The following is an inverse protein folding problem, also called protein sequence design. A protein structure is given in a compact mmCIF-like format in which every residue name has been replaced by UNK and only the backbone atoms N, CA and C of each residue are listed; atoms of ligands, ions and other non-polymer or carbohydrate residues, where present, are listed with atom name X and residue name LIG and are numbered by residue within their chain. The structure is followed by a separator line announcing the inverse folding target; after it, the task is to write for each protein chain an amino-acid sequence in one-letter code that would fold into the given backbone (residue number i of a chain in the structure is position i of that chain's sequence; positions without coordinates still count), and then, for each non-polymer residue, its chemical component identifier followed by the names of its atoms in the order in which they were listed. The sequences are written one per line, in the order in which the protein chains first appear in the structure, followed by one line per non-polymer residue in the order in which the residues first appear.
data_IF_816596407943
#
_entry.id   IF_816596407943
#
_cell.length_a   1.000
_cell.length_b   1.000
_cell.length_c   1.000
_cell.angle_alpha   90.00
_cell.angle_beta   90.00
_cell.angle_gamma   90.00
#
_symmetry.space_group_name_H-M   'P 1'
#
loop_
_entity.id
_entity.type
_entity.pdbx_description
1 polymer ?
#
# COMPACT_ATOMS: atom_id res chain seq x y z
N UNK A 1 -10.68 36.80 -10.92
CA UNK A 1 -9.76 35.72 -10.07
C UNK A 1 -9.85 36.46 -8.96
N UNK A 2 -10.21 35.72 -8.24
CA UNK A 2 -9.28 36.56 -6.53
C UNK A 2 -9.00 35.33 -5.76
N UNK A 3 -7.91 35.34 -5.93
CA UNK A 3 -7.24 34.29 -5.00
C UNK A 3 -7.18 34.54 -3.33
N UNK A 4 -8.24 34.54 -2.49
CA UNK A 4 -8.08 34.84 -0.66
C UNK A 4 -6.89 34.17 -0.70
N UNK A 5 -6.00 35.10 0.33
CA UNK A 5 -4.83 34.27 0.91
C UNK A 5 -5.47 33.98 2.17
N UNK A 6 -5.00 32.35 2.37
CA UNK A 6 -5.23 32.10 3.60
C UNK A 6 -4.10 32.42 4.38
N UNK A 7 -4.77 33.13 6.04
CA UNK A 7 -3.42 32.76 6.68
C UNK A 7 -3.92 31.75 7.96
N UNK A 8 -3.17 30.52 8.23
CA UNK A 8 -3.14 29.64 9.07
C UNK A 8 -2.70 30.07 11.09
N UNK A 9 -3.52 30.33 11.46
CA UNK A 9 -2.91 30.75 13.06
C UNK A 9 -3.15 29.18 13.99
N UNK A 10 -2.36 29.01 14.29
CA UNK A 10 -2.27 27.45 15.27
C UNK A 10 -2.19 28.12 16.68
N UNK A 11 -3.60 27.90 17.61
CA UNK A 11 -3.56 27.90 19.14
C UNK A 11 -3.55 26.59 20.10
N UNK A 12 -2.00 26.48 20.48
CA UNK A 12 -1.70 24.83 21.02
C UNK A 12 -2.12 25.47 22.50
N UNK A 13 -2.62 24.83 23.24
CA UNK A 13 -2.76 25.21 24.99
C UNK A 13 -1.88 24.10 25.40
N UNK A 14 -0.89 24.86 26.19
CA UNK A 14 0.10 24.35 26.66
C UNK A 14 0.15 25.16 28.37
N UNK A 15 -0.75 24.10 29.15
CA UNK A 15 -0.90 24.39 30.81
C UNK A 15 -1.73 26.29 30.77
N UNK A 16 -0.96 26.54 31.66
CA UNK A 16 -1.64 28.14 31.94
C UNK A 16 -0.93 29.81 30.91
N UNK A 17 -0.42 28.62 29.76
CA UNK A 17 -0.17 29.57 28.78
C UNK A 17 -0.20 29.57 27.29
N UNK A 18 -0.95 30.27 26.78
CA UNK A 18 -1.00 30.10 25.14
C UNK A 18 0.11 30.40 24.38
N UNK A 19 0.14 29.26 23.28
CA UNK A 19 1.26 29.71 22.34
C UNK A 19 0.64 29.86 21.11
N UNK A 20 0.95 31.25 20.52
CA UNK A 20 0.22 31.59 19.14
C UNK A 20 1.30 31.44 18.14
N UNK A 21 1.19 30.49 17.14
CA UNK A 21 2.20 29.90 15.79
C UNK A 21 1.57 30.50 14.56
N UNK A 22 2.00 31.49 14.08
CA UNK A 22 1.44 31.81 12.60
C UNK A 22 2.32 31.34 11.58
N UNK A 23 1.68 30.62 10.29
CA UNK A 23 2.50 30.29 9.28
C UNK A 23 1.52 30.78 8.05
N UNK A 24 2.56 31.43 7.54
CA UNK A 24 2.35 32.59 6.11
C UNK A 24 2.95 31.60 5.14
N UNK A 25 2.34 31.33 4.33
CA UNK A 25 2.71 30.82 3.20
C UNK A 25 2.63 31.45 1.84
N UNK A 26 3.74 31.70 1.43
CA UNK A 26 4.05 32.43 0.55
C UNK A 26 4.03 32.01 -0.46
N UNK A 27 4.37 30.86 -2.01
CA UNK A 27 4.60 30.49 -3.14
C UNK A 27 5.97 31.43 -3.79
N UNK A 28 7.04 31.57 -3.73
CA UNK A 28 7.82 32.51 -4.23
C UNK A 28 9.10 31.09 -4.61
N UNK A 29 9.18 31.15 -6.14
CA UNK A 29 10.72 30.55 -6.49
C UNK A 29 11.77 31.21 -6.51
N UNK A 30 12.40 30.23 -6.40
CA UNK A 30 13.87 31.10 -6.29
C UNK A 30 14.11 31.35 -4.72
N UNK A 31 14.26 30.50 -3.42
CA UNK A 31 14.33 30.45 -2.54
C UNK A 31 15.17 29.36 -1.50
N UNK A 32 15.87 28.47 -1.85
CA UNK A 32 15.90 27.33 -0.19
C UNK A 32 16.10 27.90 1.05
N UNK A 33 15.29 28.28 1.89
CA UNK A 33 15.41 28.24 3.47
C UNK A 33 13.77 28.02 3.96
N UNK A 34 13.61 27.54 4.88
CA UNK A 34 12.59 27.59 5.28
C UNK A 34 13.46 28.18 6.40
N UNK A 35 12.96 29.64 7.08
CA UNK A 35 13.19 30.25 8.27
C UNK A 35 12.16 29.93 9.27
N UNK A 36 12.32 29.06 10.30
CA UNK A 36 11.54 28.74 11.79
C UNK A 36 11.88 29.20 12.60
N UNK A 37 11.56 30.51 12.62
CA UNK A 37 12.21 31.40 13.86
C UNK A 37 10.54 31.06 15.28
N UNK A 38 11.75 30.74 16.18
CA UNK A 38 11.29 30.33 17.62
C UNK A 38 11.59 31.51 18.02
N UNK A 39 10.17 32.31 18.75
CA UNK A 39 10.20 33.70 19.65
C UNK A 39 9.85 33.18 20.52
N UNK A 40 10.59 32.61 21.61
CA UNK A 40 10.33 32.98 22.81
C UNK A 40 10.49 34.37 24.20
N UNK A 41 9.28 34.85 24.25
CA UNK A 41 9.14 35.73 24.88
C UNK A 41 9.95 36.35 26.21
N UNK A 42 11.22 35.76 26.35
CA UNK A 42 12.34 36.37 27.34
C UNK A 42 13.53 36.68 26.89
N UNK A 43 13.65 37.56 26.29
CA UNK A 43 14.75 38.61 25.70
C UNK A 43 13.93 40.07 25.04
N UNK A 44 13.98 41.19 25.33
CA UNK A 44 13.77 42.69 24.29
C UNK A 44 14.27 43.72 25.27
N UNK A 45 15.32 43.95 25.63
CA UNK A 45 15.89 45.48 26.15
C UNK A 45 15.27 46.79 25.23
N UNK A 46 14.05 47.44 26.43
CA UNK A 46 13.70 48.99 25.71
C UNK A 46 15.05 49.83 25.03
N UNK A 47 14.23 49.97 23.75
CA UNK A 47 15.27 51.19 22.74
C UNK A 47 13.78 52.21 22.10
N UNK A 48 14.08 53.49 22.89
CA UNK A 48 13.41 54.01 22.32
C UNK A 48 13.64 55.28 21.20
N UNK A 49 13.01 54.82 19.88
CA UNK A 49 12.91 55.77 19.08
C UNK A 49 14.20 55.90 17.94
N UNK A 50 13.81 55.80 16.78
CA UNK A 50 13.86 56.56 15.27
C UNK A 50 13.37 55.85 14.27
N UNK A 51 12.96 56.39 12.99
CA UNK A 51 12.05 55.91 12.15
C UNK A 51 12.96 54.90 10.73
N UNK A 52 12.87 54.00 10.12
CA UNK A 52 13.80 53.56 9.03
C UNK A 52 12.97 54.07 8.29
N UNK A 53 13.05 54.99 6.95
CA UNK A 53 12.34 55.26 5.53
C UNK A 53 12.86 54.27 4.51
N UNK A 54 12.11 53.82 4.19
CA UNK A 54 12.09 53.04 2.21
C UNK A 54 11.43 52.05 2.30
N UNK A 55 10.49 51.46 2.58
CA UNK A 55 9.92 50.51 1.79
C UNK A 55 8.27 51.19 1.35
N UNK A 56 7.34 51.77 0.47
CA UNK A 56 6.06 51.22 0.45
C UNK A 56 5.52 50.02 0.06
N UNK A 57 4.70 49.86 1.21
CA UNK A 57 3.46 48.94 0.81
C UNK A 57 3.05 48.43 2.44
N UNK A 58 1.76 48.41 2.56
CA UNK A 58 1.34 47.70 3.68
C UNK A 58 1.92 46.73 4.49
N UNK A 59 2.43 46.96 5.71
CA UNK A 59 2.18 45.75 6.65
C UNK A 59 2.16 46.43 8.50
N UNK A 60 1.27 47.12 8.49
CA UNK A 60 0.97 47.28 10.32
C UNK A 60 1.26 46.54 10.61
N UNK A 61 1.94 45.90 11.58
CA UNK A 61 2.21 45.15 12.84
C UNK A 61 1.37 45.88 13.86
N UNK A 62 0.22 45.26 14.12
CA UNK A 62 -0.78 45.87 14.92
C UNK A 62 -0.15 45.15 16.16
N UNK A 63 1.13 45.81 16.89
CA UNK A 63 1.12 45.44 18.62
C UNK A 63 0.40 46.22 19.33
N UNK A 64 -0.69 45.46 19.93
CA UNK A 64 -1.62 46.15 20.94
C UNK A 64 -1.08 45.21 22.02
N UNK A 65 -0.58 46.53 23.19
CA UNK A 65 -0.67 45.98 24.71
C UNK A 65 -1.99 45.76 25.23
N UNK A 66 -1.49 45.12 26.51
CA UNK A 66 -3.05 45.03 26.82
C UNK A 66 -4.00 46.38 27.57
N UNK A 67 -3.57 47.49 27.54
CA UNK A 67 -4.36 48.37 28.30
C UNK A 67 -5.02 49.32 27.21
N UNK A 68 -5.41 48.83 26.11
CA UNK A 68 -6.18 49.56 25.48
C UNK A 68 -7.45 48.89 24.95
N UNK A 69 -7.89 47.92 25.50
CA UNK A 69 -9.30 47.48 25.35
C UNK A 69 -10.39 47.65 25.98
N UNK A 70 -10.81 49.39 25.88
CA UNK A 70 -12.26 49.77 26.56
C UNK A 70 -13.19 50.34 25.41
N UNK A 71 -12.51 50.51 23.76
CA UNK A 71 -13.47 50.96 23.23
C UNK A 71 -13.47 50.44 21.89
N UNK A 72 -14.35 48.92 21.78
CA UNK A 72 -14.75 48.17 20.68
C UNK A 72 -16.20 48.02 20.84
N UNK A 73 -17.05 48.81 21.17
CA UNK A 73 -18.55 48.64 21.29
C UNK A 73 -19.40 48.13 19.93
N UNK A 74 -18.64 47.57 18.84
CA UNK A 74 -19.40 47.12 17.59
C UNK A 74 -18.73 45.70 17.00
N UNK A 75 -18.62 44.42 17.55
CA UNK A 75 -18.35 43.25 17.25
C UNK A 75 -19.14 42.32 17.70
N UNK A 76 -20.55 42.39 16.75
CA UNK A 76 -21.40 41.05 17.12
C UNK A 76 -20.62 39.98 17.82
N UNK A 77 -21.32 39.50 18.41
CA UNK A 77 -20.74 38.20 19.14
C UNK A 77 -20.01 37.11 17.92
N UNK A 78 -19.39 36.89 17.65
CA UNK A 78 -18.73 35.80 17.12
C UNK A 78 -19.52 34.21 17.72
N UNK A 79 -20.58 33.71 17.37
CA UNK A 79 -21.51 32.34 18.00
C UNK A 79 -19.96 31.43 17.44
N UNK A 80 -19.41 31.02 18.80
CA UNK A 80 -18.58 29.97 18.76
C UNK A 80 -19.46 28.65 17.79
N UNK A 81 -19.11 28.79 16.43
CA UNK A 81 -18.86 27.81 15.17
C UNK A 81 -18.21 26.55 15.81
N UNK A 82 -19.05 25.60 16.12
CA UNK A 82 -18.47 23.77 16.64
C UNK A 82 -18.08 24.11 14.86
N UNK A 83 -16.89 23.77 14.70
CA UNK A 83 -16.08 23.46 13.68
C UNK A 83 -16.64 21.93 13.72
N UNK A 84 -17.39 21.80 12.50
CA UNK A 84 -17.47 20.23 12.43
C UNK A 84 -16.32 19.72 11.91
N UNK A 85 -15.75 18.94 12.58
CA UNK A 85 -14.60 18.12 12.05
C UNK A 85 -15.24 17.58 10.89
N UNK A 86 -15.14 17.97 9.62
CA UNK A 86 -15.42 17.01 8.48
C UNK A 86 -15.15 15.06 9.06
N UNK A 87 -16.42 14.62 9.21
CA UNK A 87 -16.14 13.36 9.67
C UNK A 87 -15.34 12.37 8.57
N UNK A 88 -14.22 11.48 9.40
CA UNK A 88 -13.06 11.22 8.78
C UNK A 88 -14.19 10.29 7.48
N UNK A 89 -13.05 10.47 6.30
CA UNK A 89 -13.40 9.56 4.82
C UNK A 89 -13.00 7.96 5.72
N UNK A 90 -14.25 7.21 6.10
CA UNK A 90 -13.89 5.89 6.80
C UNK A 90 -13.86 5.33 5.10
N UNK A 91 -12.84 4.28 4.92
CA UNK A 91 -13.01 2.99 4.12
C UNK A 91 -12.63 1.78 4.93
N UNK A 92 -13.81 0.59 3.86
CA UNK A 92 -13.48 -0.45 4.17
C UNK A 92 -13.16 -1.17 3.35
N UNK A 93 -12.16 -2.22 3.44
CA UNK A 93 -11.30 -3.08 2.49
C UNK A 93 -11.60 -4.60 3.21
N UNK A 94 -12.25 -5.12 1.97
CA UNK A 94 -12.63 -6.83 2.31
C UNK A 94 -11.33 -7.50 1.93
N UNK A 95 -10.61 -8.27 3.11
CA UNK A 95 -9.67 -9.07 2.68
C UNK A 95 -10.35 -10.65 2.41
N UNK A 96 -10.10 -10.74 1.57
CA UNK A 96 -10.43 -12.44 1.21
C UNK A 96 -9.42 -13.21 0.69
N UNK A 97 -9.88 -14.69 1.82
CA UNK A 97 -9.24 -16.15 1.31
C UNK A 97 -10.06 -16.76 0.44
N UNK A 98 -9.99 -16.87 -1.07
CA UNK A 98 -10.30 -18.12 -1.96
C UNK A 98 -10.75 -19.35 -1.58
N UNK A 99 -9.50 -19.60 -0.16
CA UNK A 99 -9.56 -21.23 0.01
C UNK A 99 -10.67 -21.50 1.14
N UNK A 100 -11.19 -22.29 1.88
CA UNK A 100 -12.21 -22.77 2.37
C UNK A 100 -11.70 -22.95 3.91
N UNK A 101 -10.17 -22.37 4.20
CA UNK A 101 -9.54 -22.55 5.66
C UNK A 101 -9.52 -21.11 6.50
N UNK A 102 -10.62 -21.21 7.43
CA UNK A 102 -10.26 -20.46 8.35
C UNK A 102 -9.33 -19.80 9.02
N UNK A 103 -8.35 -20.67 9.19
CA UNK A 103 -7.19 -20.92 10.24
C UNK A 103 -6.31 -19.85 9.04
N UNK A 104 -6.20 -20.12 7.52
CA UNK A 104 -5.33 -19.23 6.90
C UNK A 104 -5.84 -17.52 7.11
N UNK A 105 -7.20 -17.07 6.99
CA UNK A 105 -7.87 -15.82 7.20
C UNK A 105 -7.23 -15.76 8.83
N UNK A 106 -7.54 -16.33 9.63
CA UNK A 106 -7.31 -15.68 11.19
C UNK A 106 -5.44 -15.84 11.47
N UNK A 107 -4.77 -16.18 10.42
CA UNK A 107 -3.35 -15.97 10.52
C UNK A 107 -3.16 -14.70 9.68
N UNK A 108 -3.98 -14.21 9.07
CA UNK A 108 -4.01 -12.64 8.67
C UNK A 108 -4.07 -11.53 10.01
N UNK A 109 -5.15 -11.96 10.52
CA UNK A 109 -5.50 -10.72 11.32
C UNK A 109 -4.25 -9.97 12.18
N UNK A 110 -3.72 -10.43 12.80
CA UNK A 110 -2.49 -9.71 13.61
C UNK A 110 -1.45 -8.95 12.70
N UNK A 111 -1.72 -9.38 11.36
CA UNK A 111 -0.50 -8.87 10.54
C UNK A 111 -1.21 -7.55 10.23
N UNK A 112 -2.37 -7.42 9.76
CA UNK A 112 -2.99 -5.94 9.64
C UNK A 112 -3.46 -5.37 10.68
N UNK A 113 -4.19 -6.02 11.25
CA UNK A 113 -3.92 -5.34 13.45
C UNK A 113 -2.49 -4.12 13.25
N UNK A 114 -1.28 -4.90 13.01
CA UNK A 114 -0.25 -4.38 13.40
C UNK A 114 0.06 -3.32 12.24
N UNK A 115 -0.52 -3.06 11.41
CA UNK A 115 -0.45 -1.67 10.26
C UNK A 115 -1.19 -0.44 11.06
N UNK A 116 -2.07 -0.67 11.62
CA UNK A 116 -2.43 0.29 12.42
C UNK A 116 -2.93 1.44 11.25
N UNK A 117 -4.05 1.54 10.86
CA UNK A 117 -4.88 2.12 9.81
C UNK A 117 -6.06 2.87 10.75
N UNK A 118 -6.17 3.82 11.60
CA UNK A 118 -7.21 4.19 12.32
C UNK A 118 -8.54 4.11 11.69
N UNK A 119 -8.27 5.03 10.18
CA UNK A 119 -9.75 5.34 9.42
C UNK A 119 -9.60 4.23 8.19
N UNK A 120 -9.09 3.27 8.87
CA UNK A 120 -9.76 1.83 7.65
C UNK A 120 -10.00 0.66 8.61
N UNK A 121 -11.22 0.29 8.08
CA UNK A 121 -12.09 -0.75 8.71
C UNK A 121 -11.41 -1.93 7.54
N UNK A 122 -10.96 -3.17 8.03
CA UNK A 122 -10.80 -4.30 7.35
C UNK A 122 -12.05 -5.70 7.70
N UNK A 123 -12.38 -6.02 7.24
CA UNK A 123 -13.22 -7.54 7.21
C UNK A 123 -12.80 -8.45 6.09
N UNK A 124 -12.92 -9.25 6.94
CA UNK A 124 -12.10 -10.95 6.62
C UNK A 124 -13.23 -11.77 6.03
N UNK A 125 -13.16 -12.53 4.75
CA UNK A 125 -14.24 -13.64 4.22
C UNK A 125 -13.31 -14.89 3.87
N UNK A 126 -13.63 -15.83 4.40
CA UNK A 126 -13.18 -17.25 3.90
C UNK A 126 -14.71 -17.92 2.95
N UNK A 127 -13.72 -19.09 2.32
CA UNK A 127 -15.04 -18.63 1.37
C UNK A 127 -15.41 -20.38 1.72
N UNK A 128 -16.91 -20.64 1.94
CA UNK A 128 -17.30 -21.35 2.49
C UNK A 128 -17.27 -22.67 1.57
N UNK A 129 -17.41 -23.71 2.51
CA UNK A 129 -16.93 -25.13 2.21
C UNK A 129 -18.50 -25.54 1.27
N UNK A 130 -19.89 -24.64 1.56
CA UNK A 130 -20.85 -25.35 0.40
C UNK A 130 -20.46 -25.35 -1.02
N UNK A 131 -20.38 -26.47 -1.89
CA UNK A 131 -20.50 -26.41 -3.34
C UNK A 131 -21.74 -25.66 -3.98
N UNK A 132 -21.15 -24.86 -4.80
CA UNK A 132 -21.62 -24.12 -6.22
C UNK A 132 -21.84 -24.82 -7.52
N UNK A 133 -23.14 -24.41 -7.83
CA UNK A 133 -23.68 -24.91 -9.12
C UNK A 133 -23.14 -23.46 -10.01
N UNK A 134 -22.88 -23.98 -11.00
CA UNK A 134 -22.23 -22.55 -11.76
C UNK A 134 -23.48 -22.80 -13.31
N UNK A 135 -23.70 -21.60 -13.82
CA UNK A 135 -24.49 -21.42 -15.04
C UNK A 135 -24.36 -22.74 -15.72
N UNK A 136 -23.44 -23.15 -16.18
CA UNK A 136 -23.50 -24.63 -17.11
C UNK A 136 -23.67 -25.61 -16.52
N UNK A 137 -24.36 -25.24 -15.05
CA UNK A 137 -24.57 -26.80 -14.17
C UNK A 137 -23.52 -27.73 -14.00
N UNK A 138 -21.88 -27.54 -13.79
CA UNK A 138 -21.03 -27.73 -13.14
C UNK A 138 -21.27 -27.28 -11.68
N UNK A 139 -21.06 -28.72 -10.99
CA UNK A 139 -20.88 -28.08 -9.95
C UNK A 139 -19.30 -28.37 -9.35
N UNK A 140 -19.04 -26.84 -8.55
CA UNK A 140 -17.44 -26.69 -7.64
C UNK A 140 -17.65 -26.86 -6.54
N UNK A 141 -16.49 -27.77 -5.70
CA UNK A 141 -16.50 -27.96 -4.30
C UNK A 141 -15.68 -26.37 -3.73
N UNK A 142 -15.91 -26.70 -2.62
CA UNK A 142 -14.72 -25.34 -2.14
C UNK A 142 -13.26 -26.13 -1.69
N UNK A 143 -12.44 -25.67 -2.02
CA UNK A 143 -10.83 -25.71 -1.81
C UNK A 143 -10.36 -25.39 -0.38
N UNK A 144 -9.94 -26.69 0.40
CA UNK A 144 -9.15 -26.08 1.73
C UNK A 144 -8.00 -25.56 1.25
N UNK A 145 -7.28 -25.90 -0.31
CA UNK A 145 -5.61 -25.05 0.10
C UNK A 145 -5.85 -25.18 -1.39
N UNK A 146 -5.22 -24.14 -2.18
CA UNK A 146 -4.79 -23.67 -3.42
C UNK A 146 -3.55 -24.18 -3.63
N UNK A 147 -2.95 -25.26 -4.34
CA UNK A 147 -1.45 -25.65 -4.37
C UNK A 147 -1.09 -25.51 -5.93
N UNK A 148 -2.25 -25.18 -7.18
CA UNK A 148 -1.73 -24.96 -8.50
C UNK A 148 -2.55 -23.75 -9.24
N UNK A 149 -2.29 -23.66 -10.23
CA UNK A 149 -3.20 -22.45 -10.85
C UNK A 149 -4.63 -23.46 -11.43
N UNK A 150 -4.86 -24.74 -11.56
CA UNK A 150 -6.34 -25.30 -11.90
C UNK A 150 -7.03 -25.10 -10.36
N UNK A 151 -6.23 -25.22 -9.51
CA UNK A 151 -7.02 -24.89 -7.73
C UNK A 151 -7.16 -23.33 -7.94
N UNK A 152 -6.48 -22.61 -8.51
CA UNK A 152 -6.75 -21.03 -8.36
C UNK A 152 -7.87 -20.76 -9.13
N UNK A 153 -8.26 -21.00 -10.39
CA UNK A 153 -9.24 -20.74 -10.94
C UNK A 153 -10.69 -21.43 -11.00
N UNK A 154 -10.78 -22.56 -9.97
CA UNK A 154 -11.60 -23.78 -9.25
C UNK A 154 -12.33 -22.60 -8.47
N UNK A 155 -11.41 -22.28 -7.28
CA UNK A 155 -11.51 -21.23 -5.87
C UNK A 155 -12.19 -19.92 -6.75
N UNK A 156 -11.41 -19.50 -8.04
CA UNK A 156 -12.09 -18.07 -8.02
C UNK A 156 -13.52 -18.53 -8.49
N UNK A 157 -13.98 -19.65 -9.62
CA UNK A 157 -15.63 -19.94 -9.64
C UNK A 157 -15.91 -20.01 -8.87
N UNK A 158 -15.58 -20.67 -7.54
CA UNK A 158 -16.26 -20.98 -6.01
C UNK A 158 -16.85 -20.04 -5.41
N UNK A 159 -15.55 -18.96 -5.12
CA UNK A 159 -15.87 -17.82 -4.35
C UNK A 159 -16.78 -16.93 -4.91
N UNK A 160 -16.69 -16.48 -6.30
CA UNK A 160 -17.05 -15.33 -7.09
C UNK A 160 -18.70 -15.11 -6.41
N UNK A 161 -19.82 -16.12 -6.66
CA UNK A 161 -20.80 -16.07 -6.28
C UNK A 161 -21.20 -15.52 -4.37
N UNK A 162 -20.17 -15.58 -3.90
CA UNK A 162 -20.46 -15.22 -2.54
C UNK A 162 -19.58 -13.88 -1.94
N UNK A 163 -18.76 -13.91 -2.85
CA UNK A 163 -18.10 -12.47 -2.68
C UNK A 163 -18.77 -11.44 -3.87
N UNK A 164 -19.10 -11.56 -4.91
CA UNK A 164 -19.73 -10.57 -5.65
C UNK A 164 -20.75 -9.93 -4.66
N UNK A 165 -21.94 -10.43 -4.11
CA UNK A 165 -23.08 -9.53 -3.25
C UNK A 165 -22.63 -8.84 -2.31
N UNK A 166 -20.99 -8.93 -1.96
CA UNK A 166 -20.52 -8.08 -0.88
C UNK A 166 -20.02 -6.65 -1.35
N UNK A 167 -20.20 -6.35 -2.76
CA UNK A 167 -19.35 -5.54 -3.65
C UNK A 167 -19.84 -3.85 -2.88
N UNK A 168 -20.88 -4.14 -3.44
CA UNK A 168 -21.76 -2.49 -2.50
C UNK A 168 -20.69 -2.10 -1.14
N UNK A 169 -20.61 -3.30 -0.44
CA UNK A 169 -20.35 -2.93 1.12
C UNK A 169 -18.50 -2.56 1.74
N UNK A 170 -18.09 -2.63 0.12
CA UNK A 170 -16.84 -2.12 0.52
C UNK A 170 -15.78 -1.27 -0.43
N UNK A 171 -15.06 -0.60 -0.40
CA UNK A 171 -13.88 0.23 -1.03
C UNK A 171 -12.31 -0.44 -1.51
N UNK A 172 -12.41 -1.21 -0.87
CA UNK A 172 -11.54 -2.43 -1.38
C UNK A 172 -11.17 -3.68 -1.23
N UNK A 173 -10.43 -4.42 -2.01
CA UNK A 173 -10.86 -6.17 -1.99
C UNK A 173 -9.28 -6.52 -2.24
N UNK A 174 -8.83 -7.12 -1.48
CA UNK A 174 -7.72 -7.89 -1.33
C UNK A 174 -7.61 -9.54 -1.51
N UNK A 175 -7.74 -9.58 -2.48
CA UNK A 175 -7.05 -11.56 -2.91
C UNK A 175 -6.19 -12.57 -2.37
N UNK A 176 -6.39 -12.87 -1.00
CA UNK A 176 -4.86 -13.12 0.08
C UNK A 176 -5.13 -14.74 -1.00
N UNK A 177 -4.22 -15.19 -2.01
CA UNK A 177 -3.60 -16.24 -2.46
C UNK A 177 -2.77 -15.71 -3.34
N UNK A 178 -1.75 -16.48 -3.02
CA UNK A 178 -0.17 -16.03 -4.03
C UNK A 178 -0.38 -16.34 -5.15
N UNK A 179 -0.89 -16.27 -6.25
CA UNK A 179 -0.83 -16.60 -7.57
C UNK A 179 -1.85 -15.15 -8.61
N UNK A 180 -1.12 -15.89 -9.54
CA UNK A 180 -2.06 -14.94 -10.40
C UNK A 180 -3.68 -15.05 -10.69
N UNK A 181 -4.17 -15.33 -9.51
CA UNK A 181 -5.81 -15.35 -9.04
C UNK A 181 -6.22 -14.84 -9.92
N UNK A 182 -7.65 -15.54 -10.55
CA UNK A 182 -8.36 -15.01 -11.62
C UNK A 182 -9.50 -14.44 -10.72
N UNK A 183 -9.69 -14.36 -9.83
CA UNK A 183 -10.99 -13.62 -9.35
C UNK A 183 -10.74 -12.22 -8.70
N UNK A 184 -9.31 -12.07 -9.32
CA UNK A 184 -8.87 -10.45 -8.72
C UNK A 184 -9.44 -9.81 -10.28
N UNK A 185 -9.56 -10.16 -11.29
CA UNK A 185 -9.89 -9.92 -12.32
C UNK A 185 -11.19 -10.02 -12.67
N UNK A 186 -11.81 -10.97 -12.08
CA UNK A 186 -13.19 -10.90 -12.26
C UNK A 186 -14.11 -10.29 -11.31
N UNK A 187 -13.88 -9.84 -10.20
CA UNK A 187 -13.80 -8.82 -9.72
C UNK A 187 -13.73 -7.34 -10.22
N UNK A 188 -12.40 -7.08 -10.98
CA UNK A 188 -12.15 -5.77 -11.42
C UNK A 188 -13.19 -5.73 -12.58
N UNK A 189 -13.83 -6.93 -13.32
CA UNK A 189 -14.74 -6.56 -14.30
C UNK A 189 -15.80 -6.44 -13.72
N UNK A 190 -16.51 -7.06 -12.66
CA UNK A 190 -17.93 -6.92 -12.33
C UNK A 190 -18.34 -5.71 -11.43
N UNK A 191 -17.24 -5.30 -11.06
CA UNK A 191 -16.84 -3.47 -10.28
C UNK A 191 -17.18 -2.44 -11.30
N UNK A 192 -16.42 -2.77 -12.32
CA UNK A 192 -16.35 -1.80 -13.52
C UNK A 192 -17.67 -1.46 -13.91
N UNK A 193 -18.61 -3.17 -14.20
CA UNK A 193 -20.15 -3.40 -14.85
C UNK A 193 -21.02 -2.31 -13.96
N UNK A 194 -20.63 -2.39 -12.65
CA UNK A 194 -21.80 -1.95 -11.51
C UNK A 194 -21.54 -0.27 -11.74
N UNK A 195 -20.06 0.05 -11.30
CA UNK A 195 -19.73 1.45 -11.58
C UNK A 195 -19.94 2.23 -12.89
N UNK A 196 -20.64 1.29 -14.24
CA UNK A 196 -20.99 2.07 -15.11
C UNK A 196 -22.42 2.13 -15.00
N UNK A 197 -22.91 0.90 -14.67
CA UNK A 197 -25.06 1.14 -14.21
C UNK A 197 -24.98 2.28 -13.41
N UNK A 198 -24.12 2.46 -12.52
CA UNK A 198 -24.49 3.65 -11.32
C UNK A 198 -24.44 5.03 -12.08
N UNK A 199 -23.40 5.13 -12.99
CA UNK A 199 -22.99 6.50 -13.49
C UNK A 199 -24.44 6.89 -14.62
N UNK A 200 -25.09 5.47 -14.90
CA UNK A 200 -26.59 6.30 -15.74
C UNK A 200 -27.45 6.07 -15.03
N UNK A 201 -28.11 5.33 -14.17
CA UNK A 201 -29.00 5.52 -13.35
C UNK A 201 -29.41 6.64 -13.11
N UNK A 202 -28.66 7.65 -12.62
CA UNK A 202 -28.54 8.61 -11.80
C UNK A 202 -29.49 9.17 -10.73
N UNK A 203 -30.09 7.68 -10.03
CA UNK A 203 -30.68 7.77 -8.66
C UNK A 203 -29.70 8.09 -7.38
N UNK A 204 -30.17 8.81 -6.52
CA UNK A 204 -29.17 8.79 -5.34
C UNK A 204 -30.01 8.01 -4.05
N UNK A 205 -30.60 7.44 -4.12
CA UNK A 205 -30.98 6.40 -3.23
C UNK A 205 -30.35 5.01 -1.97
N UNK A 206 -29.87 4.65 -3.20
CA UNK A 206 -29.15 3.33 -2.91
C UNK A 206 -28.00 2.71 -2.92
N UNK A 207 -27.12 4.06 -4.02
CA UNK A 207 -26.10 3.61 -4.22
C UNK A 207 -24.68 4.80 -3.58
N UNK A 208 -25.42 5.11 -2.54
CA UNK A 208 -24.03 6.05 -1.93
C UNK A 208 -22.75 5.84 -2.05
N UNK A 209 -22.91 4.13 -1.27
CA UNK A 209 -21.30 3.40 -1.15
C UNK A 209 -20.48 2.97 -3.01
N UNK A 210 -21.33 3.12 -3.75
CA UNK A 210 -21.12 2.90 -5.49
C UNK A 210 -20.70 4.23 -6.09
N UNK A 211 -20.66 5.02 -5.47
CA UNK A 211 -19.79 7.07 -5.77
C UNK A 211 -18.63 6.62 -6.04
N UNK A 212 -17.96 5.91 -4.86
CA UNK A 212 -16.59 5.39 -4.83
C UNK A 212 -16.30 4.89 -5.40
N UNK A 213 -15.09 5.21 -6.38
CA UNK A 213 -14.32 3.89 -7.31
C UNK A 213 -13.85 3.08 -6.46
N UNK A 214 -13.84 1.37 -6.55
CA UNK A 214 -13.30 0.22 -5.94
C UNK A 214 -12.45 0.09 -6.42
N UNK A 215 -11.37 -0.33 -5.34
CA UNK A 215 -9.91 -1.44 -6.01
C UNK A 215 -9.85 -2.68 -5.79
N UNK A 216 -9.45 -3.44 -6.21
CA UNK A 216 -9.12 -4.78 -6.40
C UNK A 216 -7.33 -4.91 -6.49
N UNK A 217 -6.57 -5.65 -5.70
CA UNK A 217 -5.92 -6.55 -6.40
C UNK A 217 -5.26 -8.07 -5.50
N UNK A 218 -4.70 -8.87 -5.95
CA UNK A 218 -3.96 -9.56 -5.47
C UNK A 218 -2.72 -9.76 -4.39
N UNK A 219 -2.95 -10.60 -3.62
CA UNK A 219 -1.40 -10.23 -3.02
C UNK A 219 0.22 -10.99 -3.57
N UNK A 220 0.14 -11.08 -5.03
CA UNK A 220 0.73 -11.90 -5.75
C UNK A 220 1.43 -10.21 -6.74
N UNK A 221 0.24 -9.44 -7.55
CA UNK A 221 0.27 -8.29 -7.90
C UNK A 221 0.87 -7.73 -6.94
N UNK A 222 0.46 -7.31 -5.76
CA UNK A 222 0.88 -6.18 -4.98
C UNK A 222 2.11 -6.35 -4.49
N UNK A 223 2.43 -7.87 -4.08
CA UNK A 223 4.11 -7.86 -4.03
C UNK A 223 5.43 -8.12 -5.25
N UNK A 224 4.81 -8.11 -6.40
CA UNK A 224 5.42 -7.54 -7.66
C UNK A 224 5.43 -6.37 -7.50
N UNK A 225 4.43 -5.37 -7.77
CA UNK A 225 4.71 -4.01 -7.47
C UNK A 225 5.29 -3.51 -6.43
N UNK A 226 4.96 -3.40 -5.34
CA UNK A 226 6.30 -3.00 -3.89
C UNK A 226 7.80 -3.20 -4.45
N UNK A 227 7.80 -4.94 -5.08
CA UNK A 227 9.48 -5.04 -5.11
C UNK A 227 9.78 -4.45 -6.57
N UNK A 228 9.05 -4.26 -7.32
CA UNK A 228 9.76 -3.33 -8.48
C UNK A 228 10.26 -1.54 -7.50
N UNK A 229 9.23 -1.09 -7.15
CA UNK A 229 9.47 0.17 -6.33
C UNK A 229 10.58 0.24 -5.84
N UNK A 230 10.93 -0.90 -4.85
CA UNK A 230 11.91 -1.19 -4.23
C UNK A 230 13.39 -1.43 -4.39
N UNK A 231 13.38 -2.46 -5.51
CA UNK A 231 14.88 -2.38 -6.46
C UNK A 231 15.23 -1.10 -7.35
N UNK A 232 14.48 -0.15 -7.37
CA UNK A 232 14.49 1.36 -8.03
C UNK A 232 14.92 1.19 -9.75
N UNK A 233 13.52 1.77 -10.66
CA UNK A 233 13.97 1.76 -12.01
C UNK A 233 15.26 2.03 -12.64
N UNK A 234 16.43 2.61 -12.01
CA UNK A 234 17.51 3.52 -12.15
C UNK A 234 18.23 3.83 -11.35
N UNK A 235 19.76 4.54 -11.93
CA UNK A 235 20.67 4.84 -10.95
C UNK A 235 21.87 5.46 -12.10
N UNK A 236 22.39 6.35 -11.12
CA UNK A 236 23.96 6.92 -12.05
C UNK A 236 24.83 6.18 -12.19
N UNK A 237 25.48 5.82 -13.21
CA UNK A 237 26.94 5.87 -12.97
C UNK A 237 27.62 6.60 -12.91
N UNK A 238 28.68 6.45 -11.90
CA UNK A 238 29.80 6.96 -10.83
C UNK A 238 30.93 7.01 -11.94
N UNK A 239 30.74 7.32 -12.97
CA UNK A 239 31.98 7.91 -14.07
C UNK A 239 31.92 9.47 -14.33
N UNK A 240 32.86 9.87 -13.47
CA UNK A 240 33.11 11.24 -13.38
C UNK A 240 33.05 11.86 -14.89
N UNK A 241 32.68 11.30 -15.97
CA UNK A 241 32.98 11.99 -17.18
C UNK A 241 31.72 12.01 -17.62
N UNK A 242 30.30 11.37 -17.62
CA UNK A 242 29.36 11.43 -17.92
C UNK A 242 28.46 10.73 -17.37
N UNK A 243 27.75 11.72 -17.18
CA UNK A 243 26.03 11.96 -16.42
C UNK A 243 25.48 10.85 -17.32
N UNK A 244 25.24 9.45 -17.42
CA UNK A 244 25.06 8.29 -17.71
C UNK A 244 23.78 7.56 -17.01
N UNK A 245 22.26 7.93 -17.06
CA UNK A 245 21.71 7.24 -16.68
C UNK A 245 21.34 5.79 -16.80
N UNK A 246 21.54 4.78 -16.41
CA UNK A 246 21.21 3.33 -16.36
C UNK A 246 20.06 2.55 -15.78
N UNK A 247 19.94 1.88 -16.09
CA UNK A 247 18.79 1.10 -15.77
C UNK A 247 19.42 0.17 -14.16
N UNK A 248 18.98 0.20 -13.07
CA UNK A 248 19.45 -0.82 -11.98
C UNK A 248 18.94 -1.78 -12.21
N UNK A 249 20.44 -2.72 -11.61
CA UNK A 249 21.16 -4.30 -11.93
C UNK A 249 20.38 -5.06 -10.77
N UNK A 250 19.60 -4.56 -10.16
CA UNK A 250 18.77 -5.19 -9.37
C UNK A 250 17.62 -5.81 -9.29
N UNK A 251 17.45 -6.88 -9.11
CA UNK A 251 16.29 -7.68 -9.40
C UNK A 251 15.27 -7.94 -7.89
N UNK A 252 14.23 -8.31 -8.56
CA UNK A 252 13.52 -9.19 -7.59
C UNK A 252 13.34 -11.05 -7.71
N UNK A 253 12.98 -11.80 -6.42
CA UNK A 253 12.60 -12.94 -6.46
C UNK A 253 11.85 -13.58 -5.93
N UNK A 254 11.15 -14.71 -5.90
CA UNK A 254 9.44 -15.22 -5.24
C UNK A 254 10.40 -16.42 -4.13
N UNK A 255 9.69 -16.38 -3.12
CA UNK A 255 10.11 -17.78 -2.36
C UNK A 255 9.04 -18.41 -1.81
N UNK A 256 8.58 -19.25 -2.83
CA UNK A 256 6.83 -19.81 -2.35
C UNK A 256 7.13 -21.44 -1.80
N UNK A 257 5.54 -22.15 -1.71
CA UNK A 257 5.81 -23.53 -0.91
C UNK A 257 5.97 -24.31 -2.22
N UNK A 258 4.89 -24.60 -3.00
CA UNK A 258 4.99 -26.15 -3.94
C UNK A 258 6.01 -26.19 -4.98
N UNK A 259 6.62 -27.34 -5.51
CA UNK A 259 7.27 -27.13 -6.65
C UNK A 259 6.71 -26.36 -7.84
N UNK A 260 5.19 -26.99 -8.26
CA UNK A 260 4.24 -26.73 -9.10
C UNK A 260 4.44 -24.85 -9.44
N UNK A 261 4.13 -24.16 -8.17
CA UNK A 261 4.41 -22.68 -8.27
C UNK A 261 5.39 -22.44 -9.10
N UNK A 262 6.74 -23.14 -9.30
CA UNK A 262 8.18 -22.29 -9.88
C UNK A 262 7.70 -21.82 -11.65
N UNK A 263 7.31 -22.78 -11.95
CA UNK A 263 6.73 -22.47 -13.48
C UNK A 263 5.63 -21.06 -13.74
N UNK A 264 4.54 -21.44 -12.93
CA UNK A 264 4.02 -20.67 -13.01
C UNK A 264 3.96 -19.46 -12.03
N UNK A 265 4.36 -19.16 -11.33
CA UNK A 265 4.79 -17.78 -10.62
C UNK A 265 5.70 -17.06 -11.97
N UNK A 266 6.58 -17.63 -12.42
CA UNK A 266 7.39 -17.40 -13.54
C UNK A 266 7.23 -16.71 -14.53
N UNK A 267 6.22 -17.74 -15.17
CA UNK A 267 4.90 -17.27 -16.36
C UNK A 267 4.35 -16.12 -15.85
N UNK A 268 3.75 -16.14 -14.58
CA UNK A 268 2.79 -15.02 -13.91
C UNK A 268 3.26 -13.71 -14.11
N UNK A 269 4.37 -13.58 -13.65
CA UNK A 269 5.81 -11.83 -13.35
C UNK A 269 5.87 -11.74 -14.62
N UNK A 270 6.50 -12.85 -15.71
CA UNK A 270 6.73 -12.56 -16.68
C UNK A 270 5.72 -11.95 -17.82
N UNK A 271 4.38 -12.52 -17.31
CA UNK A 271 3.43 -11.76 -18.49
C UNK A 271 2.44 -11.11 -17.58
N UNK A 272 3.03 -10.26 -16.42
CA UNK A 272 2.54 -9.16 -15.73
C UNK A 272 3.56 -8.36 -16.10
N UNK A 273 4.83 -7.93 -16.15
CA UNK A 273 5.80 -7.41 -16.65
C UNK A 273 5.65 -6.93 -18.09
N UNK A 274 5.78 -7.92 -18.31
CA UNK A 274 6.35 -7.78 -20.06
C UNK A 274 4.74 -8.00 -21.19
N UNK A 275 3.85 -8.38 -20.64
CA UNK A 275 2.52 -8.62 -21.28
C UNK A 275 2.45 -10.36 -21.79
N UNK A 276 1.42 -10.47 -22.48
CA UNK A 276 1.21 -12.12 -22.77
C UNK A 276 2.35 -12.40 -23.62
N UNK A 277 2.82 -13.55 -23.71
CA UNK A 277 3.92 -14.36 -24.82
C UNK A 277 3.29 -14.32 -26.22
N UNK A 278 2.70 -13.99 -26.97
CA UNK A 278 2.02 -13.82 -28.51
C UNK A 278 2.22 -13.77 -29.46
N UNK A 279 2.32 -14.52 -30.78
CA UNK A 279 2.36 -14.45 -31.76
C UNK A 279 3.30 -13.72 -32.68
N UNK A 280 4.72 -13.68 -32.02
CA UNK A 280 5.90 -13.94 -33.25
C UNK A 280 7.60 -14.57 -33.17
N UNK A 281 7.91 -15.11 -33.49
CA UNK A 281 9.34 -15.72 -33.29
C UNK A 281 10.02 -15.00 -32.43
N UNK A 282 9.73 -13.84 -32.03
CA UNK A 282 10.73 -13.57 -30.71
C UNK A 282 10.78 -14.45 -29.42
N UNK A 283 12.05 -14.60 -29.56
CA UNK A 283 12.29 -15.56 -27.96
C UNK A 283 11.68 -14.58 -26.75
N UNK A 284 11.16 -15.09 -26.01
CA UNK A 284 10.65 -14.55 -24.78
C UNK A 284 11.66 -13.75 -23.96
N UNK A 285 11.58 -12.39 -24.28
CA UNK A 285 12.86 -11.48 -23.48
C UNK A 285 12.97 -11.44 -21.83
N UNK A 286 13.92 -12.56 -21.31
CA UNK A 286 13.53 -12.58 -19.65
C UNK A 286 13.41 -11.23 -19.55
N UNK A 287 12.62 -11.55 -18.65
CA UNK A 287 12.14 -10.17 -17.59
C UNK A 287 13.46 -9.92 -16.99
N UNK A 288 14.43 -8.64 -17.38
CA UNK A 288 15.65 -8.30 -16.77
C UNK A 288 15.44 -7.80 -15.39
N UNK A 289 14.20 -7.97 -14.72
CA UNK A 289 14.18 -7.19 -13.40
C UNK A 289 13.75 -8.48 -12.29
N UNK A 290 13.23 -9.43 -13.09
CA UNK A 290 13.24 -10.94 -12.18
C UNK A 290 14.12 -12.06 -12.00
N UNK A 291 14.62 -12.27 -10.82
CA UNK A 291 15.54 -13.17 -10.58
C UNK A 291 15.13 -15.00 -10.27
N UNK A 292 13.57 -15.05 -10.24
CA UNK A 292 13.27 -15.74 -10.39
C UNK A 292 12.26 -16.74 -9.19
N UNK A 293 11.74 -18.04 -8.85
CA UNK A 293 11.34 -18.20 -7.95
C UNK A 293 11.57 -19.94 -7.36
N UNK A 294 12.20 -19.55 -6.36
CA UNK A 294 12.47 -20.94 -5.33
C UNK A 294 11.24 -21.45 -4.50
N UNK A 295 11.46 -22.83 -3.82
CA UNK A 295 10.39 -23.04 -3.23
C UNK A 295 10.99 -24.08 -2.01
N UNK A 296 10.69 -23.83 -1.26
CA UNK A 296 10.78 -24.77 0.29
C UNK A 296 10.49 -26.09 0.24
N UNK A 297 9.58 -26.88 -1.05
CA UNK A 297 9.52 -28.19 -0.73
C UNK A 297 8.00 -28.67 0.09
N UNK A 298 7.26 -27.56 0.25
CA UNK A 298 5.93 -27.59 1.33
C UNK A 298 5.07 -27.53 0.39
N UNK A 299 4.06 -28.03 0.91
CA UNK A 299 2.55 -27.36 0.49
C UNK A 299 2.24 -26.10 0.97
N UNK A 300 1.17 -25.59 0.58
CA UNK A 300 0.49 -24.05 1.59
C UNK A 300 0.16 -25.10 2.96
N UNK A 301 -0.86 -26.62 3.08
CA UNK A 301 -1.13 -26.60 4.36
C UNK A 301 -0.10 -27.20 5.25
N UNK A 302 1.28 -28.30 4.82
CA UNK A 302 1.88 -28.59 5.11
C UNK A 302 3.14 -27.58 5.88
N UNK A 303 2.72 -26.18 5.62
CA UNK A 303 3.54 -24.84 5.94
C UNK A 303 3.04 -24.85 7.56
N UNK A 304 1.84 -24.96 7.78
CA UNK A 304 1.16 -24.85 9.09
C UNK A 304 0.96 -25.86 10.13
N UNK A 305 1.56 -27.67 9.10
CA UNK A 305 1.09 -28.73 10.18
C UNK A 305 2.95 -28.81 10.69
N UNK A 306 3.48 -28.26 9.49
CA UNK A 306 5.36 -29.06 9.88
C UNK A 306 5.87 -28.06 10.92
N UNK A 307 6.95 -28.82 11.70
CA UNK A 307 7.21 -27.66 13.16
C UNK A 307 8.04 -26.77 12.31
N UNK A 308 8.05 -25.88 13.54
CA UNK A 308 8.05 -24.09 13.16
C UNK A 308 10.02 -24.09 12.47
N UNK A 309 10.62 -24.87 13.37
CA UNK A 309 12.07 -24.43 13.27
C UNK A 309 12.45 -25.28 11.60
N UNK A 310 11.77 -26.52 11.31
CA UNK A 310 11.93 -26.86 10.12
C UNK A 310 11.69 -25.90 9.04
N UNK A 311 10.12 -25.37 9.21
CA UNK A 311 9.81 -24.31 7.96
C UNK A 311 10.74 -23.15 7.87
N UNK A 312 10.79 -23.10 8.98
CA UNK A 312 12.23 -21.87 9.21
C UNK A 312 13.38 -22.21 7.85
N UNK A 313 13.66 -23.03 8.47
CA UNK A 313 14.99 -24.04 8.07
C UNK A 313 15.16 -23.65 6.71
N UNK A 314 13.66 -24.39 5.86
CA UNK A 314 13.05 -24.29 4.23
C UNK A 314 13.23 -23.06 3.51
N UNK A 315 12.86 -22.30 4.54
CA UNK A 315 12.45 -20.96 3.90
C UNK A 315 13.82 -20.09 3.81
N UNK A 316 14.60 -20.27 4.65
CA UNK A 316 16.01 -19.92 4.64
C UNK A 316 17.01 -20.43 3.66
N UNK A 317 16.45 -21.65 3.43
CA UNK A 317 17.68 -22.44 2.49
C UNK A 317 16.85 -22.01 0.95
N UNK A 318 15.40 -22.13 0.92
CA UNK A 318 14.98 -21.31 -0.35
C UNK A 318 15.46 -20.01 -1.09
N UNK A 319 15.26 -19.34 -0.06
CA UNK A 319 16.20 -17.58 -0.11
C UNK A 319 17.32 -18.42 -0.63
N UNK A 320 17.94 -18.64 0.32
CA UNK A 320 20.12 -18.83 0.19
C UNK A 320 20.15 -19.20 -1.44
N UNK A 321 19.25 -20.08 -2.12
CA UNK A 321 19.44 -20.54 -3.49
C UNK A 321 19.15 -19.35 -4.18
N UNK A 322 17.82 -19.28 -4.44
CA UNK A 322 17.19 -17.92 -4.71
C UNK A 322 18.03 -16.99 -5.60
N UNK A 323 19.12 -16.18 -4.29
CA UNK A 323 20.06 -15.16 -3.99
C UNK A 323 21.22 -15.87 -4.79
N UNK A 324 21.79 -16.98 -4.53
CA UNK A 324 23.39 -17.81 -4.88
C UNK A 324 22.92 -17.89 -6.82
N UNK A 325 21.67 -18.48 -6.49
CA UNK A 325 21.23 -18.38 -8.26
C UNK A 325 21.38 -17.75 -9.20
N UNK A 326 21.21 -16.37 -8.66
CA UNK A 326 20.65 -15.35 -9.40
C UNK A 326 21.94 -14.57 -10.29
N UNK A 327 21.92 -14.33 -11.56
CA UNK A 327 23.08 -13.69 -12.21
C UNK A 327 23.31 -12.44 -11.70
N UNK A 328 22.19 -11.65 -11.63
CA UNK A 328 22.10 -9.95 -11.21
C UNK A 328 22.20 -9.98 -9.52
N UNK A 329 22.07 -9.01 -8.81
CA UNK A 329 21.72 -8.81 -7.33
C UNK A 329 20.25 -8.94 -7.24
N UNK A 330 20.07 -9.63 -6.09
CA UNK A 330 18.64 -9.67 -5.54
C UNK A 330 18.02 -8.79 -4.75
N UNK A 331 17.76 -8.20 -4.97
CA UNK A 331 17.43 -6.61 -3.75
C UNK A 331 16.00 -6.59 -3.18
N UNK A 332 15.06 -7.24 -3.17
CA UNK A 332 14.27 -7.62 -2.95
C UNK A 332 13.64 -9.49 -2.75
N UNK A 333 13.20 -9.81 -1.85
CA UNK A 333 12.25 -11.13 -2.06
C UNK A 333 10.68 -11.17 -1.50
N UNK A 334 10.21 -11.67 -2.59
CA UNK A 334 8.66 -11.56 -1.35
C UNK A 334 8.75 -13.00 -0.93
N UNK A 335 7.59 -13.26 -0.45
CA UNK A 335 7.02 -14.43 0.39
C UNK A 335 5.90 -14.99 -0.42
N UNK A 336 6.37 -15.65 -0.88
CA UNK A 336 5.56 -16.37 -2.23
C UNK A 336 3.94 -17.07 -1.58
N UNK A 337 4.02 -17.29 -0.46
CA UNK A 337 2.19 -17.71 0.37
C UNK A 337 1.57 -16.80 1.31
N UNK A 338 0.42 -16.59 1.30
CA UNK A 338 -0.41 -16.29 2.49
C UNK A 338 0.07 -17.01 3.68
N UNK A 339 -0.08 -18.05 4.17
CA UNK A 339 0.96 -18.57 4.93
C UNK A 339 2.12 -18.32 5.39
N UNK A 340 2.92 -17.75 4.60
CA UNK A 340 4.50 -17.03 5.08
C UNK A 340 4.45 -15.87 5.67
N UNK A 341 2.89 -15.20 5.87
CA UNK A 341 2.93 -13.87 6.34
C UNK A 341 3.59 -14.10 7.94
N UNK A 342 4.57 -12.69 7.99
CA UNK A 342 4.73 -12.41 9.49
C UNK A 342 6.05 -13.52 9.28
N UNK A 343 6.60 -14.21 8.59
CA UNK A 343 7.81 -15.29 8.60
C UNK A 343 9.38 -14.63 8.37
N UNK A 344 9.24 -13.09 7.82
CA UNK A 344 10.18 -12.36 7.33
C UNK A 344 11.49 -12.33 7.83
N UNK A 345 11.41 -13.05 8.97
CA UNK A 345 13.33 -13.48 9.85
C UNK A 345 13.64 -14.61 9.25
N UNK A 346 12.74 -15.58 8.87
CA UNK A 346 13.39 -16.95 8.31
C UNK A 346 13.59 -16.81 6.63
N UNK A 347 13.47 -15.67 5.59
CA UNK A 347 14.08 -14.80 4.69
C UNK A 347 15.26 -14.46 5.15
N UNK A 348 15.31 -13.17 6.24
CA UNK A 348 16.22 -12.22 6.74
C UNK A 348 17.53 -13.27 6.83
N UNK A 349 17.06 -14.40 7.27
CA UNK A 349 18.32 -15.67 7.75
C UNK A 349 19.12 -16.64 6.42
N UNK A 350 18.29 -16.62 5.31
CA UNK A 350 18.76 -17.10 3.52
C UNK A 350 19.39 -15.72 3.24
N UNK A 351 18.77 -14.46 3.24
CA UNK A 351 19.83 -13.53 2.45
C UNK A 351 21.27 -13.44 3.27
N UNK A 352 21.23 -13.24 4.86
CA UNK A 352 22.44 -13.52 5.88
C UNK A 352 23.27 -14.70 5.42
N UNK A 353 22.89 -15.89 4.78
CA UNK A 353 23.38 -16.95 4.61
C UNK A 353 24.01 -16.75 3.21
N UNK A 354 23.46 -15.92 1.97
CA UNK A 354 24.04 -15.77 0.48
C UNK A 354 24.59 -14.92 0.85
N UNK A 355 24.38 -13.40 1.09
CA UNK A 355 25.26 -12.46 1.08
C UNK A 355 25.95 -11.99 1.79
N UNK A 356 25.94 -12.11 3.13
CA UNK A 356 26.84 -12.02 4.15
C UNK A 356 26.09 -10.85 5.07
N UNK A 357 25.98 -10.22 6.09
CA UNK A 357 25.54 -9.75 7.00
C UNK A 357 24.89 -8.48 6.59
N UNK A 358 26.18 -7.31 6.15
CA UNK A 358 25.49 -6.34 5.78
C UNK A 358 24.96 -6.44 4.54
N UNK A 359 25.06 -6.83 3.33
CA UNK A 359 24.53 -6.91 2.38
C UNK A 359 23.07 -7.73 2.36
N UNK A 360 22.88 -8.88 3.35
CA UNK A 360 21.98 -9.44 3.48
C UNK A 360 20.73 -8.74 3.97
N UNK A 361 20.82 -7.52 4.97
CA UNK A 361 20.12 -7.06 5.49
C UNK A 361 19.74 -5.75 4.38
N UNK A 362 20.24 -5.85 3.46
CA UNK A 362 19.88 -4.52 2.69
C UNK A 362 18.56 -5.32 1.80
N UNK A 363 18.56 -6.77 1.53
CA UNK A 363 17.86 -7.17 0.38
C UNK A 363 15.80 -6.67 1.44
N UNK A 364 15.34 -6.20 0.63
CA UNK A 364 14.30 -5.93 1.20
C UNK A 364 12.84 -7.06 0.95
N UNK A 365 12.15 -7.93 2.32
CA UNK A 365 11.77 -8.91 2.57
C UNK A 365 10.17 -7.95 2.18
N UNK A 366 9.69 -9.08 1.22
CA UNK A 366 7.69 -8.30 0.51
C UNK A 366 6.87 -9.26 1.37
N UNK A 367 6.28 -9.13 2.54
CA UNK A 367 4.77 -9.24 2.52
C UNK A 367 3.75 -9.06 1.70
N UNK A 368 2.97 -10.33 0.90
CA UNK A 368 2.16 -9.92 0.02
C UNK A 368 0.44 -9.43 0.29
N UNK A 369 0.52 -9.80 1.64
CA UNK A 369 -0.40 -8.99 2.24
C UNK A 369 -0.35 -7.75 2.90
N UNK A 370 0.94 -7.24 3.32
CA UNK A 370 0.94 -6.63 3.80
C UNK A 370 1.03 -4.79 2.86
N UNK A 371 1.60 -5.76 1.62
CA UNK A 371 1.90 -4.62 0.88
C UNK A 371 0.95 -4.31 -0.45
N UNK A 372 -0.45 -5.43 -0.59
CA UNK A 372 -1.83 -5.42 -0.52
C UNK A 372 -2.40 -4.52 0.04
N UNK A 373 -2.60 -4.45 1.34
CA UNK A 373 -3.38 -3.51 2.33
C UNK A 373 -2.56 -1.73 2.11
N UNK A 374 -1.75 -1.77 2.18
CA UNK A 374 -1.17 -0.42 1.73
C UNK A 374 -0.98 -0.14 0.43
N UNK A 375 -1.09 -0.63 -0.94
CA UNK A 375 -1.91 -0.42 -2.00
C UNK A 375 -2.90 0.12 -2.10
N UNK A 376 -3.61 -0.71 -1.60
CA UNK A 376 -5.22 -0.58 -1.54
C UNK A 376 -6.18 0.51 -0.79
N UNK A 377 -5.22 0.85 0.60
CA UNK A 377 -5.18 1.80 1.46
C UNK A 377 -4.99 3.22 0.57
N UNK A 378 -3.39 3.17 -0.03
CA UNK A 378 -3.28 4.33 -0.67
C UNK A 378 -3.81 4.53 -1.64
N UNK A 379 -4.84 3.56 -2.54
CA UNK A 379 -5.10 4.02 -3.70
C UNK A 379 -6.90 4.86 -3.28
N UNK A 380 -7.50 4.03 -2.38
CA UNK A 380 -8.98 4.53 -1.47
C UNK A 380 -8.83 6.37 -1.10
N UNK A 381 -7.15 6.21 -0.40
CA UNK A 381 -7.34 7.82 0.20
C UNK A 381 -6.91 8.77 -1.24
N UNK A 382 -6.36 8.62 -1.85
CA UNK A 382 -5.50 9.20 -3.13
C UNK A 382 -6.91 9.27 -4.22
N UNK A 383 -7.45 8.18 -4.43
CA UNK A 383 -8.83 8.05 -5.35
C UNK A 383 -8.14 8.01 -6.58
N UNK A 384 -7.38 7.56 -7.18
CA UNK A 384 -6.93 7.28 -8.12
C UNK A 384 -7.96 6.41 -9.39
#
# INVERSE_FOLDING_TARGET
MDEKLGMMVFLQEVGQHARMTVISGLPDRDTRRVLAGQVTSDALPERKGQPIRGCDRALRCIYTTCDDIQHISHLQPWTAGVVEMAASTRFSILIINPNTSTHMTDALKPIVENLHYPDVHFDYFTAPATPVTLPDGRVVDGIPSINSGDDAARSALHCRPFVEPLIPKYDGFLVACYSAHPLVGMLRHTIQVLEAKARQDGSTSLLGSLRRRKYVTGIFEASVSASLMLIGAFRLLDDWNLHHKVQAPDTFGIVTTGSVWKPELTKAVTEMIAGPAEKQGQSASATTRFAGVETTGLTAGELHDTPPDEVRRRISDATERLLKGSSSPVGAVCMGCAGMAGMEQAVREGCIKAYGEVEGHNVHIVDGVVAGIGLLVNACKAGF
#
